data_IF_714558057842
#
_entry.id   IF_714558057842
#
_cell.length_a   1.000
_cell.length_b   1.000
_cell.length_c   1.000
_cell.angle_alpha   90.00
_cell.angle_beta   90.00
_cell.angle_gamma   90.00
#
_symmetry.space_group_name_H-M   'P 1'
#
loop_
_entity.id
_entity.type
_entity.pdbx_description
1 polymer ?
#
# COMPACT_ATOMS: atom_id res chain seq x y z
N UNK A 1 -31.08 -8.59 -10.23
CA UNK A 1 -30.56 -8.97 -8.58
C UNK A 1 -29.71 -9.61 -8.79
N UNK A 2 -27.90 -9.04 -8.46
CA UNK A 2 -26.92 -9.89 -8.26
C UNK A 2 -27.07 -10.32 -6.39
N UNK A 3 -27.03 -11.67 -6.20
CA UNK A 3 -28.09 -12.32 -5.23
C UNK A 3 -25.78 -11.81 -4.58
N UNK A 4 -26.51 -11.91 -3.32
CA UNK A 4 -25.11 -11.39 -2.43
C UNK A 4 -23.85 -12.36 -2.38
N UNK A 5 -24.55 -13.36 -2.49
CA UNK A 5 -23.93 -14.75 -2.63
C UNK A 5 -22.80 -14.88 -3.80
N UNK A 6 -23.60 -14.07 -5.03
CA UNK A 6 -22.30 -14.32 -5.99
C UNK A 6 -20.82 -13.13 -5.64
N UNK A 7 -20.99 -12.05 -5.07
CA UNK A 7 -20.10 -11.42 -4.62
C UNK A 7 -19.20 -12.28 -3.35
N UNK A 8 -19.80 -12.25 -2.76
CA UNK A 8 -18.94 -13.60 -1.53
C UNK A 8 -18.32 -14.16 -2.61
N UNK A 9 -18.79 -14.99 -3.43
CA UNK A 9 -18.04 -16.20 -4.33
C UNK A 9 -16.64 -15.46 -5.28
N UNK A 10 -17.27 -14.17 -5.70
CA UNK A 10 -16.32 -13.72 -6.55
C UNK A 10 -14.92 -13.27 -5.10
N UNK A 11 -15.02 -12.80 -4.70
CA UNK A 11 -14.41 -12.69 -3.13
C UNK A 11 -13.73 -13.63 -3.13
N UNK A 12 -14.22 -14.81 -2.61
CA UNK A 12 -13.48 -15.78 -1.98
C UNK A 12 -12.27 -16.36 -3.26
N UNK A 13 -12.76 -16.58 -4.37
CA UNK A 13 -12.24 -17.07 -5.51
C UNK A 13 -10.61 -15.73 -6.08
N UNK A 14 -11.02 -14.52 -6.08
CA UNK A 14 -10.08 -13.61 -5.64
C UNK A 14 -8.79 -14.00 -4.48
N UNK A 15 -9.93 -14.17 -3.22
CA UNK A 15 -8.73 -14.24 -2.08
C UNK A 15 -7.50 -15.39 -1.98
N UNK A 16 -8.48 -16.41 -2.56
CA UNK A 16 -7.75 -18.09 -3.19
C UNK A 16 -6.56 -17.91 -4.12
N UNK A 17 -7.04 -17.22 -5.17
CA UNK A 17 -6.37 -16.61 -5.81
C UNK A 17 -4.76 -15.47 -5.67
N UNK A 18 -4.95 -14.82 -5.40
CA UNK A 18 -3.86 -13.82 -4.37
C UNK A 18 -3.53 -14.59 -3.38
N UNK A 19 -3.85 -15.44 -2.92
CA UNK A 19 -2.83 -16.01 -1.26
C UNK A 19 -2.07 -17.42 -2.21
N UNK A 20 -2.52 -17.75 -3.00
CA UNK A 20 -1.96 -19.08 -3.99
C UNK A 20 -0.79 -18.16 -4.86
N UNK A 21 -1.02 -16.76 -5.37
CA UNK A 21 0.03 -15.80 -5.99
C UNK A 21 0.89 -15.48 -5.04
N UNK A 22 0.71 -15.19 -3.80
CA UNK A 22 1.94 -14.77 -3.17
C UNK A 22 2.70 -15.96 -2.86
N UNK A 23 2.14 -16.97 -2.22
CA UNK A 23 2.86 -18.07 -1.87
C UNK A 23 4.22 -18.38 -2.98
N UNK A 24 3.60 -18.46 -4.37
CA UNK A 24 4.51 -18.56 -5.44
C UNK A 24 5.12 -17.19 -5.47
N UNK A 25 5.37 -16.00 -5.30
CA UNK A 25 5.77 -15.05 -5.27
C UNK A 25 7.16 -15.24 -4.34
N UNK A 26 6.76 -15.40 -3.36
CA UNK A 26 7.79 -15.60 -2.35
C UNK A 26 8.49 -16.53 -2.45
N UNK A 27 8.68 -17.56 -3.49
CA UNK A 27 9.14 -18.88 -3.60
C UNK A 27 10.00 -18.48 -4.90
N UNK A 28 9.39 -17.79 -5.81
CA UNK A 28 10.25 -17.21 -6.95
C UNK A 28 11.45 -16.09 -6.50
N UNK A 29 11.05 -15.41 -5.66
CA UNK A 29 11.81 -14.18 -5.03
C UNK A 29 12.88 -14.94 -4.11
N UNK A 30 12.55 -15.86 -3.45
CA UNK A 30 13.70 -16.59 -2.98
C UNK A 30 14.99 -17.03 -3.79
N UNK A 31 14.31 -17.63 -4.80
CA UNK A 31 15.64 -17.91 -6.31
C UNK A 31 15.95 -17.16 -6.74
N UNK A 32 15.28 -16.46 -6.89
CA UNK A 32 15.81 -14.72 -7.53
C UNK A 32 17.37 -14.21 -6.93
N UNK A 33 16.51 -14.53 -5.32
CA UNK A 33 17.38 -14.15 -4.20
C UNK A 33 18.90 -14.88 -4.54
N UNK A 34 18.51 -16.36 -4.51
CA UNK A 34 20.00 -16.94 -4.63
C UNK A 34 21.06 -16.74 -5.86
N UNK A 35 20.36 -16.68 -6.86
CA UNK A 35 20.80 -16.41 -7.98
C UNK A 35 21.27 -14.68 -8.43
N UNK A 36 21.04 -14.26 -8.10
CA UNK A 36 21.20 -12.65 -7.89
C UNK A 36 22.14 -12.15 -6.83
N UNK A 37 22.53 -13.05 -6.07
CA UNK A 37 23.27 -12.73 -4.46
C UNK A 37 22.64 -11.22 -3.52
N UNK A 38 21.02 -10.87 -3.68
CA UNK A 38 20.48 -10.17 -3.16
C UNK A 38 20.00 -10.73 -1.85
N UNK A 39 20.37 -10.30 -0.56
CA UNK A 39 19.53 -10.64 0.77
C UNK A 39 18.67 -10.86 0.45
N UNK A 40 17.90 -12.07 1.48
CA UNK A 40 16.55 -12.11 1.16
C UNK A 40 15.44 -10.90 2.12
N UNK A 41 16.24 -10.36 2.77
CA UNK A 41 15.34 -8.78 3.32
C UNK A 41 15.21 -7.99 2.12
N UNK A 42 15.98 -7.61 1.03
CA UNK A 42 15.79 -6.88 -0.31
C UNK A 42 14.90 -7.46 -0.80
N UNK A 43 14.85 -8.61 -0.95
CA UNK A 43 13.69 -9.02 -1.95
C UNK A 43 12.32 -8.59 -1.30
N UNK A 44 12.27 -9.57 0.09
CA UNK A 44 10.99 -9.44 0.82
C UNK A 44 10.69 -7.89 0.73
N UNK A 45 11.58 -6.77 1.03
CA UNK A 45 11.08 -5.72 1.29
C UNK A 45 10.48 -5.53 -0.33
N UNK A 46 11.18 -5.12 -1.55
CA UNK A 46 10.57 -4.98 -2.49
C UNK A 46 9.20 -5.67 -2.98
N UNK A 47 9.47 -6.77 -2.72
CA UNK A 47 7.72 -7.61 -2.79
C UNK A 47 6.62 -7.24 -2.08
N UNK A 48 7.02 -6.81 -0.59
CA UNK A 48 6.00 -6.67 0.19
C UNK A 48 5.21 -4.80 -0.28
N UNK A 49 6.41 -4.14 -0.42
CA UNK A 49 6.12 -2.85 -1.14
C UNK A 49 5.18 -2.82 -2.38
N UNK A 50 5.87 -3.59 -3.69
CA UNK A 50 4.69 -3.76 -4.80
C UNK A 50 3.36 -4.31 -4.44
N UNK A 51 3.55 -5.87 -3.38
CA UNK A 51 2.15 -5.92 -3.36
C UNK A 51 1.21 -4.93 -2.44
N UNK A 52 1.58 -4.31 -1.76
CA UNK A 52 0.83 -2.87 -1.29
C UNK A 52 0.60 -2.40 -2.12
N UNK A 53 1.03 -1.20 -3.06
CA UNK A 53 0.89 -0.04 -3.90
C UNK A 53 0.10 -1.14 -4.99
N UNK A 54 0.13 -2.21 -5.69
CA UNK A 54 -0.58 -2.49 -6.44
C UNK A 54 -2.30 -2.13 -6.83
N UNK A 55 -3.18 -3.29 -5.60
CA UNK A 55 -3.86 -2.22 -5.13
C UNK A 55 -4.62 -0.68 -5.03
N UNK A 56 -3.62 -0.10 -4.54
CA UNK A 56 -3.47 1.35 -4.39
C UNK A 56 -3.60 1.68 -5.99
N UNK A 57 -2.54 1.56 -6.94
CA UNK A 57 -2.35 1.39 -8.41
C UNK A 57 -4.10 1.56 -9.36
N UNK A 58 -4.27 0.51 -8.58
CA UNK A 58 -5.71 -0.04 -9.95
C UNK A 58 -6.73 0.52 -9.41
N UNK A 59 -6.97 1.04 -8.08
CA UNK A 59 -8.13 1.88 -7.62
C UNK A 59 -8.24 3.11 -8.04
N UNK A 60 -7.07 3.73 -8.08
CA UNK A 60 -6.44 4.85 -8.38
C UNK A 60 -6.58 5.22 -9.88
N UNK A 61 -6.06 4.34 -11.09
CA UNK A 61 -6.64 4.31 -12.39
C UNK A 61 -8.20 3.92 -12.64
N UNK A 62 -8.60 3.24 -11.87
CA UNK A 62 -10.22 2.87 -12.17
C UNK A 62 -11.14 4.23 -11.47
N UNK A 63 -10.82 4.61 -10.14
CA UNK A 63 -11.47 5.82 -9.98
C UNK A 63 -11.42 7.15 -10.66
N UNK A 64 -10.63 7.66 -11.17
CA UNK A 64 -9.92 8.92 -12.01
C UNK A 64 -10.37 7.96 -13.57
N UNK A 65 -10.33 6.89 -14.28
CA UNK A 65 -10.69 6.54 -15.66
C UNK A 65 -12.17 6.24 -15.87
N UNK A 66 -12.52 5.25 -14.73
CA UNK A 66 -13.59 4.75 -14.92
C UNK A 66 -14.60 5.70 -14.20
N UNK A 67 -14.48 5.58 -12.35
CA UNK A 67 -15.55 6.31 -11.91
C UNK A 67 -15.70 8.09 -12.18
N UNK A 68 -14.73 8.76 -12.63
CA UNK A 68 -14.61 10.18 -13.11
C UNK A 68 -14.68 10.55 -11.75
N UNK A 69 -14.38 9.93 -10.78
CA UNK A 69 -14.46 11.04 -9.46
C UNK A 69 -13.19 11.02 -8.50
N UNK A 70 -12.04 12.14 -9.11
CA UNK A 70 -10.89 11.83 -8.88
C UNK A 70 -10.62 12.31 -7.03
N UNK A 71 -12.05 12.46 -6.01
CA UNK A 71 -11.56 12.92 -4.43
C UNK A 71 -11.98 11.26 -4.57
N UNK A 72 -12.04 10.15 -4.79
CA UNK A 72 -12.15 9.15 -4.41
C UNK A 72 -10.33 8.29 -4.80
N UNK A 73 -9.33 9.12 -5.48
CA UNK A 73 -8.56 8.65 -5.87
C UNK A 73 -7.59 9.35 -4.97
N UNK A 74 -7.91 10.44 -4.10
CA UNK A 74 -7.29 11.18 -3.27
C UNK A 74 -7.85 10.52 -1.75
N UNK A 75 -8.65 10.16 -1.80
CA UNK A 75 -8.99 9.53 -0.36
C UNK A 75 -8.67 7.95 -0.24
N UNK A 76 -8.59 7.31 -1.67
CA UNK A 76 -7.67 6.22 -1.86
C UNK A 76 -6.36 6.13 -1.31
N UNK A 77 -5.66 7.03 -1.53
CA UNK A 77 -4.26 7.59 -1.69
C UNK A 77 -3.91 8.02 0.21
N UNK A 78 -4.92 8.45 0.93
CA UNK A 78 -5.40 8.76 2.05
C UNK A 78 -5.13 7.57 2.81
N UNK A 79 -6.11 7.22 2.57
CA UNK A 79 -6.22 5.90 3.29
C UNK A 79 -5.57 4.71 3.13
N UNK A 80 -4.84 4.52 2.09
CA UNK A 80 -3.64 3.76 2.00
C UNK A 80 -2.36 3.88 2.87
N UNK A 81 -2.12 5.41 2.66
CA UNK A 81 -0.95 6.30 3.91
C UNK A 81 -1.21 5.67 5.63
N UNK A 82 -2.69 5.59 5.38
CA UNK A 82 -2.78 5.96 6.94
C UNK A 82 -3.00 4.18 7.49
N UNK A 83 -3.41 3.26 6.52
CA UNK A 83 -3.10 2.11 6.86
C UNK A 83 -1.84 1.77 6.91
N UNK A 84 -0.84 2.01 6.27
CA UNK A 84 0.95 1.85 6.22
C UNK A 84 1.29 1.83 7.68
N UNK A 85 1.10 3.34 8.10
CA UNK A 85 1.37 3.77 9.06
C UNK A 85 0.89 2.65 10.10
N UNK A 86 -0.47 2.44 10.39
CA UNK A 86 -0.90 1.56 10.93
C UNK A 86 -0.33 -0.09 10.87
N UNK A 87 0.13 -0.17 10.07
CA UNK A 87 0.21 -1.66 9.60
C UNK A 87 1.88 -1.72 10.71
N UNK A 88 2.54 -0.34 10.44
CA UNK A 88 3.83 -0.39 10.92
C UNK A 88 3.96 -0.34 12.89
N UNK A 89 2.69 0.15 12.94
CA UNK A 89 2.19 0.90 14.72
C UNK A 89 2.23 -0.69 15.04
N UNK A 90 1.17 -2.07 14.16
CA UNK A 90 0.77 -3.03 14.74
C UNK A 90 1.90 -3.74 14.53
N UNK A 91 3.09 -3.82 13.62
CA UNK A 91 4.33 -4.51 13.62
C UNK A 91 5.29 -4.44 14.72
N UNK A 92 5.26 -3.06 15.05
CA UNK A 92 5.75 -2.50 16.18
C UNK A 92 5.73 -3.34 17.41
N UNK A 93 3.62 -3.22 18.54
CA UNK A 93 2.95 -3.63 18.91
C UNK A 93 3.06 -5.11 19.39
N UNK A 94 3.30 -6.23 18.23
CA UNK A 94 3.63 -7.34 18.01
C UNK A 94 4.74 -7.87 18.17
N UNK A 95 5.99 -7.46 18.31
CA UNK A 95 7.35 -7.54 17.91
C UNK A 95 8.41 -6.57 19.23
N UNK A 96 7.91 -7.11 20.22
CA UNK A 96 8.15 -6.48 21.71
C UNK A 96 9.63 -6.92 22.22
N UNK A 97 10.60 -7.27 21.05
CA UNK A 97 11.26 -8.12 21.35
C UNK A 97 12.89 -7.40 21.60
N UNK A 98 12.71 -6.36 21.24
CA UNK A 98 13.61 -4.89 21.38
C UNK A 98 13.40 -3.59 21.21
N UNK A 99 13.31 -2.88 22.15
CA UNK A 99 12.93 -1.55 22.21
C UNK A 99 13.34 -1.06 20.45
N UNK A 100 12.31 -0.62 19.88
CA UNK A 100 13.08 -0.40 18.85
C UNK A 100 13.35 1.44 18.59
N UNK A 101 13.39 1.96 19.76
CA UNK A 101 14.26 3.32 20.17
C UNK A 101 15.44 2.78 20.31
N UNK A 102 16.30 1.68 20.69
CA UNK A 102 17.55 1.53 20.35
C UNK A 102 18.22 0.92 19.34
N UNK A 103 17.39 0.73 18.17
CA UNK A 103 17.59 0.64 16.69
C UNK A 103 17.09 1.92 16.01
N UNK A 104 16.55 2.54 16.51
CA UNK A 104 15.93 3.67 15.62
C UNK A 104 17.13 4.63 15.07
N UNK A 105 17.75 4.21 14.44
CA UNK A 105 19.15 4.55 12.91
C UNK A 105 17.91 4.87 11.73
N UNK A 106 18.01 6.49 11.49
CA UNK A 106 17.92 6.92 10.25
C UNK A 106 16.47 6.42 9.37
N UNK A 107 16.54 5.29 9.32
CA UNK A 107 15.58 4.56 8.11
C UNK A 107 14.24 4.55 8.14
N UNK A 108 14.20 4.90 9.95
CA UNK A 108 12.32 5.21 10.38
C UNK A 108 12.09 6.39 10.24
N UNK A 109 13.16 7.61 10.73
CA UNK A 109 12.66 8.64 10.31
C UNK A 109 12.47 9.21 8.77
N UNK A 110 13.65 8.63 7.52
CA UNK A 110 13.16 8.52 6.57
C UNK A 110 11.98 8.14 5.93
N UNK A 111 11.61 7.12 6.62
CA UNK A 111 9.81 6.53 5.95
C UNK A 111 8.64 7.77 6.43
N UNK A 112 8.92 8.17 7.99
CA UNK A 112 8.28 9.27 8.11
C UNK A 112 8.30 10.38 7.53
N UNK A 113 9.26 10.82 7.32
CA UNK A 113 9.78 12.15 6.28
C UNK A 113 9.07 12.28 5.45
N UNK A 114 9.09 11.05 4.60
CA UNK A 114 8.92 10.79 3.16
C UNK A 114 6.81 10.83 3.43
N UNK A 115 6.82 10.05 4.65
CA UNK A 115 5.00 10.23 4.77
C UNK A 115 4.54 11.81 4.98
N UNK A 116 5.20 12.32 6.12
CA UNK A 116 5.23 13.87 5.81
C UNK A 116 5.09 14.71 4.75
N UNK A 117 6.10 14.73 3.84
CA UNK A 117 6.16 14.92 2.67
C UNK A 117 5.05 14.32 1.41
N UNK A 118 4.63 13.22 1.63
CA UNK A 118 3.56 12.77 0.88
C UNK A 118 2.18 13.42 1.45
N UNK A 119 2.34 13.46 2.91
CA UNK A 119 1.04 14.27 3.45
C UNK A 119 1.09 15.93 2.82
N UNK A 120 1.80 16.16 2.72
CA UNK A 120 1.92 17.83 2.22
C UNK A 120 2.01 17.60 0.88
N UNK A 121 2.35 17.12 -0.11
CA UNK A 121 2.18 17.26 -1.22
C UNK A 121 0.23 17.10 -1.97
N UNK A 122 0.05 16.43 -0.73
CA UNK A 122 -1.70 16.03 -0.86
C UNK A 122 -2.61 17.55 -0.20
N UNK A 123 -2.13 17.91 0.67
CA UNK A 123 -2.42 18.65 1.46
C UNK A 123 -2.73 20.22 0.61
N UNK A 124 -1.73 20.32 -0.21
CA UNK A 124 -1.30 21.22 -1.49
C UNK A 124 -2.51 21.39 -2.24
N UNK A 125 -2.62 19.83 -3.31
CA UNK A 125 -3.44 19.36 -3.94
C UNK A 125 -5.19 19.66 -3.70
N UNK A 126 -5.17 19.11 -2.06
CA UNK A 126 -7.07 19.39 -1.86
C UNK A 126 -7.29 20.77 -1.65
N UNK A 127 -5.80 21.91 -1.42
CA UNK A 127 -6.40 23.54 -1.07
C UNK A 127 -6.20 23.78 -2.72
N UNK A 128 -5.28 23.56 -3.40
CA UNK A 128 -5.51 23.76 -5.18
C UNK A 128 -7.37 23.92 -5.09
N UNK A 129 -7.46 22.49 -5.03
CA UNK A 129 -8.73 22.09 -5.76
C UNK A 129 -10.03 22.39 -4.69
N UNK A 130 -9.56 23.04 -3.73
CA UNK A 130 -10.92 23.75 -3.05
C UNK A 130 -10.90 25.38 -3.62
N UNK A 131 -9.56 25.63 -3.95
CA UNK A 131 -9.30 27.01 -4.62
C UNK A 131 -9.86 27.20 -5.99
N UNK A 132 -10.03 26.21 -6.77
CA UNK A 132 -10.36 25.80 -8.31
C UNK A 132 -12.19 25.42 -7.86
N UNK A 133 -12.83 26.53 -7.94
CA UNK A 133 -14.27 26.03 -7.86
C UNK A 133 -14.55 25.56 -9.39
N UNK A 134 -15.29 24.32 -9.90
CA UNK A 134 -15.54 24.02 -11.11
C UNK A 134 -16.32 24.91 -12.01
N UNK A 135 -15.83 25.87 -12.83
CA UNK A 135 -16.75 26.59 -13.36
C UNK A 135 -16.70 26.27 -15.18
N UNK A 136 -17.77 25.15 -14.69
CA UNK A 136 -18.78 25.10 -15.74
C UNK A 136 -19.71 23.88 -15.26
#
# INVERSE_FOLDING_TARGET
MSTPVWAWIQFLACAALIGAAGSQLSRYGDAIAQHTGLSGSWIGLTLVASVTSLPELATGITSVTIAQAPNLAVGNALGSCVLNLAFLVLIDLIYRHEPVWSRASRGHVLAAAFGVVLLGFLLIGLLIGHLTPASS
#
